data_IF_298581166379
#
_entry.id   IF_298581166379
#
_cell.length_a   1.000
_cell.length_b   1.000
_cell.length_c   1.000
_cell.angle_alpha   90.00
_cell.angle_beta   90.00
_cell.angle_gamma   90.00
#
_symmetry.space_group_name_H-M   'P 1'
#
loop_
_entity.id
_entity.type
_entity.pdbx_description
1 polymer ?
#
# COMPACT_ATOMS: atom_id res chain seq x y z
N UNK A 1 -17.88 1.65 0.75
CA UNK A 1 -17.28 0.40 -0.51
C UNK A 1 -17.03 -0.44 0.89
N UNK A 2 -16.38 -1.78 0.15
CA UNK A 2 -15.98 -2.95 0.82
C UNK A 2 -14.45 -2.61 0.94
N UNK A 3 -13.59 -3.01 2.65
CA UNK A 3 -12.21 -3.14 2.09
C UNK A 3 -11.62 -3.61 0.76
N UNK A 4 -10.38 -3.62 0.29
CA UNK A 4 -9.50 -4.43 -0.59
C UNK A 4 -8.98 -5.52 0.22
N UNK A 5 -9.89 -7.02 -0.50
CA UNK A 5 -9.63 -8.07 0.22
C UNK A 5 -7.78 -8.70 0.29
N UNK A 6 -7.28 -8.98 0.57
CA UNK A 6 -6.14 -9.52 0.77
C UNK A 6 -5.46 -10.41 -0.56
N UNK A 7 -6.40 -10.94 -1.01
CA UNK A 7 -6.29 -11.93 -2.16
C UNK A 7 -5.91 -10.82 -3.42
N UNK A 8 -7.04 -9.69 -3.42
CA UNK A 8 -6.63 -8.22 -4.46
C UNK A 8 -5.48 -8.06 -4.66
N UNK A 9 -4.59 -8.05 -3.36
CA UNK A 9 -3.58 -7.42 -3.67
C UNK A 9 -2.83 -7.78 -4.13
N UNK A 10 -1.78 -7.21 -5.39
CA UNK A 10 -0.95 -7.42 -5.78
C UNK A 10 0.28 -7.41 -5.46
N UNK A 11 1.01 -7.91 -5.71
CA UNK A 11 2.79 -8.29 -5.26
C UNK A 11 3.64 -7.77 -6.88
N UNK A 12 4.83 -6.42 -6.26
CA UNK A 12 5.97 -6.15 -7.70
C UNK A 12 7.04 -6.94 -7.38
N UNK A 13 6.81 -7.63 -6.29
CA UNK A 13 7.51 -8.70 -5.67
C UNK A 13 7.56 -9.87 -4.83
N UNK A 14 7.98 -11.22 -4.84
CA UNK A 14 7.77 -11.95 -4.61
C UNK A 14 8.40 -12.06 -2.34
N UNK A 15 7.33 -12.20 -1.87
CA UNK A 15 8.20 -12.03 -0.31
C UNK A 15 7.94 -13.29 0.17
N UNK A 16 9.50 -13.74 0.64
CA UNK A 16 9.22 -15.27 0.95
C UNK A 16 8.92 -15.09 2.49
N UNK A 17 9.26 -14.59 3.39
CA UNK A 17 8.79 -14.03 4.78
C UNK A 17 7.36 -14.48 4.77
N UNK A 18 6.86 -15.54 5.44
CA UNK A 18 5.55 -15.60 5.33
C UNK A 18 4.79 -14.34 6.69
N UNK A 19 5.35 -13.93 7.78
CA UNK A 19 5.15 -13.28 8.57
C UNK A 19 5.05 -11.69 8.23
N UNK A 20 6.26 -11.39 7.33
CA UNK A 20 6.08 -10.01 6.87
C UNK A 20 5.10 -9.60 5.55
N UNK A 21 4.90 -11.03 4.75
CA UNK A 21 3.76 -11.04 4.02
C UNK A 21 2.17 -10.89 4.21
N UNK A 22 1.71 -11.84 5.81
CA UNK A 22 0.85 -11.49 6.64
C UNK A 22 0.53 -9.92 7.03
N UNK A 23 1.88 -9.17 7.77
CA UNK A 23 1.28 -8.70 8.41
C UNK A 23 1.34 -7.23 7.26
N UNK A 24 2.05 -6.76 6.19
CA UNK A 24 1.75 -5.88 5.07
C UNK A 24 0.03 -6.46 4.29
N UNK A 25 -0.12 -7.66 4.02
CA UNK A 25 -1.46 -7.86 3.81
C UNK A 25 -2.60 -7.26 4.89
N UNK A 26 -2.38 -7.78 5.72
CA UNK A 26 -3.07 -6.97 7.68
C UNK A 26 -3.01 -5.49 6.95
N UNK A 27 -2.09 -4.37 6.79
CA UNK A 27 -2.16 -3.20 6.89
C UNK A 27 -2.64 -2.83 5.51
N UNK A 28 -2.34 -3.25 4.26
CA UNK A 28 -3.24 -2.66 3.60
C UNK A 28 -5.05 -2.74 3.59
N UNK A 29 -5.42 -4.03 4.16
CA UNK A 29 -6.79 -4.17 4.03
C UNK A 29 -7.19 -3.68 5.13
N UNK A 30 -6.68 -2.83 6.60
CA UNK A 30 -6.73 -1.92 7.61
C UNK A 30 -6.92 -0.74 7.17
N UNK A 31 -6.22 -0.47 5.94
CA UNK A 31 -5.73 1.13 5.31
C UNK A 31 -6.87 1.26 4.38
N UNK A 32 -7.44 0.23 3.61
CA UNK A 32 -8.29 0.36 2.72
C UNK A 32 -9.71 0.37 3.28
N UNK A 33 -9.80 -0.03 4.69
CA UNK A 33 -11.18 0.45 5.71
C UNK A 33 -11.46 2.11 5.88
N UNK A 34 -10.23 2.67 5.78
CA UNK A 34 -10.70 4.02 5.67
C UNK A 34 -10.83 4.84 4.92
N UNK A 35 -12.04 5.68 5.16
CA UNK A 35 -12.71 6.69 4.87
C UNK A 35 -11.92 7.15 3.19
N UNK A 36 -10.84 7.59 3.36
CA UNK A 36 -9.95 8.07 2.79
C UNK A 36 -9.34 7.64 1.58
N UNK A 37 -9.20 6.14 1.73
CA UNK A 37 -9.07 4.84 1.12
C UNK A 37 -10.03 4.27 0.54
N UNK A 38 -11.28 3.93 0.98
CA UNK A 38 -12.73 3.28 0.69
C UNK A 38 -12.61 3.17 -0.85
N UNK A 39 -12.26 4.78 -1.56
CA UNK A 39 -12.60 4.43 -3.10
C UNK A 39 -11.37 4.00 -3.68
N UNK A 40 -10.89 3.26 -3.39
CA UNK A 40 -9.57 2.77 -4.04
C UNK A 40 -10.07 1.04 -4.34
N UNK A 41 -9.76 0.52 -5.23
CA UNK A 41 -10.33 -1.12 -5.94
C UNK A 41 -9.06 -2.00 -5.48
N UNK A 42 -8.03 -1.19 -6.18
CA UNK A 42 -6.39 -1.78 -6.48
C UNK A 42 -5.95 -1.33 -5.85
N UNK A 43 -4.84 -2.19 -5.32
CA UNK A 43 -3.74 -2.25 -4.10
C UNK A 43 -2.55 -2.64 -4.92
N UNK A 44 -1.38 -2.40 -4.77
CA UNK A 44 -0.16 -2.86 -5.27
C UNK A 44 0.82 -3.00 -4.55
N UNK A 45 1.19 -3.75 -3.36
CA UNK A 45 2.48 -3.76 -2.68
C UNK A 45 3.38 -3.20 -3.38
N UNK A 46 4.16 -2.14 -3.06
CA UNK A 46 5.48 -2.26 -3.59
C UNK A 46 6.48 -2.48 -2.71
N UNK A 47 6.93 -1.91 -1.43
CA UNK A 47 8.00 -2.22 -0.12
C UNK A 47 6.71 -2.91 0.86
N UNK A 48 7.37 -3.90 1.47
CA UNK A 48 6.54 -4.53 2.43
C UNK A 48 6.69 -4.09 3.87
N UNK A 49 7.80 -3.61 4.60
CA UNK A 49 8.03 -2.95 5.46
C UNK A 49 9.35 -2.76 5.76
N UNK A 50 9.57 -1.44 5.64
CA UNK A 50 10.65 -0.88 5.93
C UNK A 50 11.15 0.70 6.56
N UNK A 51 11.70 1.44 6.72
CA UNK A 51 12.36 2.52 7.00
C UNK A 51 13.01 3.30 6.51
N UNK A 52 12.59 4.58 5.85
CA UNK A 52 13.03 4.94 4.90
C UNK A 52 14.29 6.51 5.88
N UNK A 53 15.02 7.01 4.96
CA UNK A 53 16.25 7.67 5.73
C UNK A 53 15.67 8.94 6.08
N UNK A 54 14.45 9.70 5.22
CA UNK A 54 13.62 10.57 5.67
C UNK A 54 12.49 10.56 6.35
N UNK A 55 12.22 9.44 6.48
CA UNK A 55 10.90 9.43 7.69
C UNK A 55 11.23 7.62 8.31
N UNK A 56 11.91 7.92 9.75
CA UNK A 56 12.45 6.68 10.67
C UNK A 56 11.20 5.76 10.81
N UNK A 57 9.82 6.46 11.06
CA UNK A 57 8.80 5.98 11.29
C UNK A 57 8.42 3.97 10.15
N UNK A 58 8.14 2.91 10.44
CA UNK A 58 8.80 1.76 10.22
C UNK A 58 6.84 1.99 9.29
N UNK A 59 7.12 1.72 7.92
CA UNK A 59 6.32 1.65 6.86
C UNK A 59 6.10 1.02 5.45
N UNK A 60 4.43 0.51 5.57
CA UNK A 60 4.56 -0.18 4.15
C UNK A 60 4.32 0.85 2.84
N UNK A 61 4.93 0.35 1.69
CA UNK A 61 4.68 1.52 1.01
C UNK A 61 3.90 0.51 -0.18
N UNK A 62 2.29 1.27 -0.26
CA UNK A 62 1.59 0.52 -1.32
C UNK A 62 1.21 1.58 -2.54
N UNK A 63 1.05 1.19 -3.95
CA UNK A 63 0.27 1.38 -4.63
C UNK A 63 -1.08 1.37 -4.68
N UNK A 64 -2.20 2.60 -4.73
CA UNK A 64 -3.78 2.76 -4.72
C UNK A 64 -4.61 3.26 -5.98
N UNK A 65 -5.20 2.36 -6.39
CA UNK A 65 -6.12 2.84 -7.02
C UNK A 65 -7.79 2.52 -8.03
N UNK A 66 -8.30 3.51 -8.39
CA UNK A 66 -8.50 3.30 -9.04
C UNK A 66 -9.38 2.47 -10.32
N UNK A 67 -10.28 1.52 -10.55
CA UNK A 67 -10.18 0.75 -12.04
C UNK A 67 -9.91 1.67 -13.03
N UNK A 68 -10.44 3.12 -13.33
CA UNK A 68 -10.47 4.42 -14.05
C UNK A 68 -8.81 5.01 -13.69
N UNK A 69 -8.16 5.03 -12.77
CA UNK A 69 -6.65 5.46 -12.39
C UNK A 69 -6.12 4.42 -13.04
N UNK A 70 -6.16 3.37 -12.33
CA UNK A 70 -5.20 1.86 -13.24
C UNK A 70 -5.37 1.73 -14.81
N UNK A 71 -6.64 1.88 -15.75
CA UNK A 71 -6.84 2.05 -17.04
C UNK A 71 -5.73 3.22 -17.37
N UNK A 72 -5.54 4.27 -16.93
CA UNK A 72 -4.99 5.58 -17.45
C UNK A 72 -3.79 5.41 -16.39
N UNK A 73 -3.35 4.50 -16.44
CA UNK A 73 -1.89 3.72 -15.81
C UNK A 73 -1.76 5.08 -14.84
N UNK A 74 -2.47 5.13 -13.85
CA UNK A 74 -2.13 6.33 -12.99
C UNK A 74 -2.53 5.36 -11.60
N UNK A 75 -1.60 6.06 -10.37
CA UNK A 75 -2.28 5.40 -9.19
C UNK A 75 -1.36 6.60 -7.76
N UNK A 76 -2.15 6.40 -6.76
CA UNK A 76 -1.32 7.08 -5.67
C UNK A 76 -0.41 6.57 -4.84
N UNK A 77 0.32 6.70 -4.48
CA UNK A 77 1.28 6.35 -3.49
C UNK A 77 1.02 6.15 -1.87
N UNK A 78 0.73 5.15 -1.33
CA UNK A 78 0.41 5.47 0.33
C UNK A 78 1.29 5.12 1.06
N UNK A 79 2.05 5.33 2.13
CA UNK A 79 2.58 4.89 2.97
C UNK A 79 1.72 4.28 4.19
N UNK A 80 1.77 3.19 4.77
CA UNK A 80 1.16 2.78 5.55
C UNK A 80 1.77 2.44 6.56
N UNK A 81 1.91 3.21 7.79
CA UNK A 81 2.62 3.61 9.09
C UNK A 81 2.39 2.45 10.08
N UNK A 82 2.87 1.75 10.60
CA UNK A 82 2.65 0.66 11.63
C UNK A 82 3.61 1.34 13.25
N UNK A 83 3.07 0.09 13.98
CA UNK A 83 3.64 0.09 15.28
C UNK A 83 5.12 -1.29 15.48
N UNK A 84 5.80 -1.14 16.42
CA UNK A 84 6.60 -1.88 16.70
C UNK A 84 5.51 -4.03 16.68
N UNK A 85 4.47 -3.45 17.17
CA UNK A 85 3.66 -4.87 17.24
C UNK A 85 3.01 -5.11 15.51
N UNK A 86 3.63 -4.61 14.92
CA UNK A 86 2.81 -4.44 13.07
C UNK A 86 0.97 -4.22 13.61
N UNK A 87 0.66 -3.26 14.39
CA UNK A 87 -0.81 -2.84 14.21
C UNK A 87 -0.85 -1.50 13.27
N UNK A 88 -1.88 -1.39 12.33
CA UNK A 88 -2.11 -0.02 11.47
C UNK A 88 -2.24 0.94 12.64
N UNK A 89 -1.10 2.06 12.67
CA UNK A 89 -1.11 3.57 13.17
C UNK A 89 -2.00 4.57 12.58
N UNK A 90 -1.28 4.72 11.09
CA UNK A 90 -1.79 5.90 10.20
C UNK A 90 -1.56 5.58 8.80
N UNK A 91 -1.63 6.17 7.93
CA UNK A 91 -1.40 6.05 6.28
C UNK A 91 -0.89 8.06 6.08
N UNK A 92 -0.01 7.77 4.93
CA UNK A 92 0.05 8.69 4.31
C UNK A 92 -0.39 8.68 2.94
N UNK A 93 -0.88 9.47 2.35
CA UNK A 93 -1.45 9.60 0.99
C UNK A 93 -0.99 10.57 0.07
N UNK A 94 0.09 10.11 -0.89
CA UNK A 94 0.73 10.93 -2.09
C UNK A 94 0.00 11.46 -3.10
N UNK A 95 -0.15 12.39 -3.58
CA UNK A 95 -0.91 13.39 -5.09
C UNK A 95 -0.50 11.74 -5.97
N UNK A 96 -1.49 11.69 -6.84
CA UNK A 96 -1.33 10.60 -8.14
C UNK A 96 -0.39 10.97 -9.12
N UNK A 97 -0.12 9.85 -9.07
CA UNK A 97 1.69 9.99 -9.86
C UNK A 97 1.18 8.76 -11.32
N UNK A 98 1.61 9.18 -12.42
CA UNK A 98 1.95 8.63 -13.52
C UNK A 98 2.54 7.45 -12.51
N UNK A 99 2.05 5.87 -13.27
CA UNK A 99 3.03 4.74 -12.54
C UNK A 99 4.31 4.95 -14.08
N UNK A 100 5.09 5.36 -13.91
CA UNK A 100 6.28 5.02 -14.31
C UNK A 100 6.91 3.62 -14.57
N UNK A 101 7.21 3.23 -15.25
CA UNK A 101 7.13 1.95 -15.19
C UNK A 101 9.15 1.80 -14.78
N UNK A 102 9.64 2.89 -15.09
CA UNK A 102 11.08 2.55 -14.31
C UNK A 102 11.77 4.03 -13.43
N UNK A 103 11.87 3.81 -12.55
CA UNK A 103 12.76 5.09 -12.36
C UNK A 103 14.19 5.63 -13.61
N UNK A 104 14.54 6.10 -13.99
CA UNK A 104 15.73 6.03 -15.13
C UNK A 104 16.11 7.26 -14.26
#
# INVERSE_FOLDING_TARGET
>A
MSPIPRNLVKFTQRIKNPVLRNLTLNLIEEASQKPDMAHFTIAILKNPSHTSHTDPRPHTTALFATEEQFKSNKAQTAHIYHDEQGQYVGHTLYQERENKSSDE
#
